data_IF_753340030399
#
_entry.id   IF_753340030399
#
_cell.length_a   1.000
_cell.length_b   1.000
_cell.length_c   1.000
_cell.angle_alpha   90.00
_cell.angle_beta   90.00
_cell.angle_gamma   90.00
#
_symmetry.space_group_name_H-M   'P 1'
#
loop_
_entity.id
_entity.type
_entity.pdbx_description
1 polymer ?
#
# COMPACT_ATOMS: atom_id res chain seq x y z
N UNK A 1 -37.22 -8.03 2.05
CA UNK A 1 -35.93 -8.37 3.11
C UNK A 1 -36.59 -7.92 4.23
N UNK A 2 -37.28 -9.33 5.42
CA UNK A 2 -37.70 -9.03 6.83
C UNK A 2 -36.40 -8.65 7.91
N UNK A 3 -36.90 -7.61 8.47
CA UNK A 3 -35.98 -7.53 9.58
C UNK A 3 -35.62 -8.66 10.37
N UNK A 4 -34.54 -8.78 10.79
CA UNK A 4 -33.65 -9.69 11.93
C UNK A 4 -33.50 -9.38 12.81
N UNK A 5 -33.41 -9.05 14.30
CA UNK A 5 -33.14 -8.54 15.32
C UNK A 5 -31.76 -9.69 15.73
N UNK A 6 -30.49 -8.74 16.13
CA UNK A 6 -29.79 -9.62 16.69
C UNK A 6 -30.34 -10.02 18.24
N UNK A 7 -30.93 -9.16 18.99
CA UNK A 7 -31.39 -9.39 20.23
C UNK A 7 -31.01 -8.32 21.02
N UNK A 8 -30.42 -7.06 20.31
CA UNK A 8 -30.14 -5.72 20.34
C UNK A 8 -31.80 -4.96 20.60
N UNK A 9 -31.83 -4.68 21.88
CA UNK A 9 -32.69 -3.32 22.42
C UNK A 9 -32.36 -1.68 21.99
N UNK A 10 -33.27 -1.11 20.51
CA UNK A 10 -33.15 0.23 20.82
C UNK A 10 -33.71 1.31 22.29
N UNK A 11 -34.67 0.69 22.53
CA UNK A 11 -35.03 1.24 23.54
C UNK A 11 -34.35 1.24 25.06
N UNK A 12 -33.77 -0.08 25.18
CA UNK A 12 -32.76 0.02 25.96
C UNK A 12 -31.38 -0.27 25.47
N UNK A 13 -30.29 0.95 24.93
CA UNK A 13 -29.55 0.45 24.61
C UNK A 13 -28.18 0.19 24.94
N UNK A 14 -28.41 0.26 26.84
CA UNK A 14 -27.17 -0.23 27.05
C UNK A 14 -27.31 -1.46 27.86
N UNK A 15 -28.45 -2.00 28.04
CA UNK A 15 -28.80 -3.39 28.18
C UNK A 15 -28.27 -4.41 27.80
N UNK A 16 -27.28 -5.21 28.25
CA UNK A 16 -26.45 -6.76 27.61
C UNK A 16 -25.17 -5.96 26.60
N UNK A 17 -24.92 -4.86 26.65
CA UNK A 17 -23.52 -4.35 26.63
C UNK A 17 -22.69 -4.81 26.70
N UNK A 18 -21.95 -5.11 26.06
CA UNK A 18 -20.26 -6.12 26.32
C UNK A 18 -19.37 -4.84 25.37
N UNK A 19 -18.71 -3.83 26.11
CA UNK A 19 -17.40 -3.13 25.25
C UNK A 19 -16.07 -3.49 25.75
N UNK A 20 -14.94 -3.05 26.03
CA UNK A 20 -13.81 -3.26 26.16
C UNK A 20 -13.01 -4.36 26.21
N UNK A 21 -13.70 -5.35 25.44
CA UNK A 21 -12.82 -6.75 25.85
C UNK A 21 -11.86 -6.84 24.54
N UNK A 22 -11.40 -5.77 23.53
CA UNK A 22 -10.15 -6.62 22.47
C UNK A 22 -10.45 -7.13 21.77
N UNK A 23 -9.12 -7.38 21.12
CA UNK A 23 -9.13 -9.15 20.17
C UNK A 23 -9.14 -10.53 20.98
N UNK A 24 -9.24 -11.41 20.44
CA UNK A 24 -9.17 -12.60 20.71
C UNK A 24 -7.82 -13.15 20.87
N UNK A 25 -7.10 -13.38 21.71
CA UNK A 25 -6.31 -14.03 21.92
C UNK A 25 -5.08 -14.95 20.64
N UNK A 26 -4.47 -14.23 20.07
CA UNK A 26 -3.55 -14.84 19.34
C UNK A 26 -3.60 -16.60 19.27
N UNK A 27 -2.74 -16.88 20.39
CA UNK A 27 -2.29 -18.51 20.90
C UNK A 27 -3.55 -19.38 20.58
N UNK A 28 -4.88 -18.70 20.79
CA UNK A 28 -6.48 -19.48 20.83
C UNK A 28 -6.67 -20.46 19.00
N UNK A 29 -5.48 -19.56 18.50
CA UNK A 29 -5.30 -19.89 16.75
C UNK A 29 -4.42 -20.64 16.24
N UNK A 30 -3.38 -20.99 17.34
CA UNK A 30 -2.09 -21.42 16.96
C UNK A 30 -2.32 -23.00 16.22
N UNK A 31 -1.86 -23.36 14.82
CA UNK A 31 -1.42 -24.89 15.23
C UNK A 31 -0.94 -25.24 15.53
N UNK A 32 -1.12 -26.98 16.39
CA UNK A 32 -0.51 -27.57 17.72
C UNK A 32 1.58 -27.36 17.39
N UNK A 33 1.60 -27.29 16.09
CA UNK A 33 3.60 -27.23 15.58
C UNK A 33 3.74 -26.16 16.11
N UNK A 34 3.28 -25.00 15.91
CA UNK A 34 3.15 -23.05 16.19
C UNK A 34 3.44 -23.30 18.15
N UNK A 35 2.34 -24.04 18.29
CA UNK A 35 2.27 -23.33 19.66
C UNK A 35 3.16 -24.18 21.15
N UNK A 36 3.58 -25.45 20.35
CA UNK A 36 4.62 -26.50 20.96
C UNK A 36 5.88 -26.18 20.76
N UNK A 37 6.40 -25.09 19.54
CA UNK A 37 7.61 -24.73 19.51
C UNK A 37 7.73 -23.02 19.32
N UNK A 38 7.03 -22.14 19.95
CA UNK A 38 7.05 -20.63 20.05
C UNK A 38 8.11 -20.75 20.50
N UNK A 39 8.77 -19.69 20.59
CA UNK A 39 10.19 -19.15 20.60
C UNK A 39 11.04 -19.99 20.68
N UNK A 40 11.24 -21.20 20.14
CA UNK A 40 12.18 -22.37 20.37
C UNK A 40 12.58 -22.54 18.56
N UNK A 41 12.57 -21.98 18.02
CA UNK A 41 13.10 -21.98 16.29
C UNK A 41 14.10 -21.85 15.99
N UNK A 42 14.70 -22.55 15.65
CA UNK A 42 16.36 -22.92 15.44
C UNK A 42 17.36 -21.76 13.93
N UNK A 43 16.03 -22.51 12.85
CA UNK A 43 16.46 -22.02 11.62
C UNK A 43 14.91 -21.95 10.37
N UNK A 44 15.52 -21.39 9.28
CA UNK A 44 13.93 -21.49 8.07
C UNK A 44 15.19 -21.64 7.12
N UNK A 45 14.04 -22.27 6.09
CA UNK A 45 14.59 -22.00 4.58
C UNK A 45 13.69 -22.10 3.71
N UNK A 46 13.61 -21.13 2.67
CA UNK A 46 12.99 -21.24 1.35
C UNK A 46 13.72 -22.36 0.24
N UNK A 47 12.29 -23.68 0.35
CA UNK A 47 12.32 -24.65 -0.69
C UNK A 47 12.16 -24.37 -2.04
N UNK A 48 11.14 -23.38 -2.34
CA UNK A 48 10.89 -23.06 -3.58
C UNK A 48 10.03 -22.11 -3.59
N UNK A 49 9.98 -21.48 -4.53
CA UNK A 49 8.65 -19.74 -4.37
C UNK A 49 7.74 -20.12 -4.00
N UNK A 50 6.97 -19.30 -2.70
CA UNK A 50 6.48 -19.54 -2.02
C UNK A 50 6.60 -20.77 -0.77
N UNK A 51 7.20 -21.54 -0.50
CA UNK A 51 7.32 -22.94 0.24
C UNK A 51 8.71 -22.08 1.18
N UNK A 52 8.25 -22.57 2.41
CA UNK A 52 9.29 -22.07 3.70
C UNK A 52 9.35 -23.30 4.52
N UNK A 53 10.14 -23.48 5.25
CA UNK A 53 10.40 -24.39 6.38
C UNK A 53 11.23 -23.60 7.55
N UNK A 54 10.22 -23.86 8.32
CA UNK A 54 11.04 -23.52 9.94
C UNK A 54 11.12 -24.80 10.72
N UNK A 55 12.71 -25.11 11.34
CA UNK A 55 12.72 -26.05 12.28
C UNK A 55 13.23 -25.90 13.37
N UNK A 56 12.37 -26.17 14.73
CA UNK A 56 12.74 -25.79 16.11
C UNK A 56 14.32 -26.88 16.27
N UNK A 57 14.82 -26.32 17.24
CA UNK A 57 15.10 -26.83 18.30
C UNK A 57 15.15 -28.58 18.32
N UNK A 58 13.83 -29.00 19.14
CA UNK A 58 13.40 -30.28 19.06
C UNK A 58 13.19 -31.28 18.03
N UNK A 59 14.36 -30.65 16.63
CA UNK A 59 14.00 -31.56 15.19
C UNK A 59 12.46 -30.96 14.49
N UNK A 60 11.50 -30.89 15.43
CA UNK A 60 9.84 -30.42 14.32
C UNK A 60 10.13 -29.36 13.36
N UNK A 61 9.26 -29.39 12.34
CA UNK A 61 8.76 -28.71 11.46
C UNK A 61 8.11 -28.30 11.01
N UNK A 62 7.71 -27.01 10.19
CA UNK A 62 6.86 -26.22 9.76
C UNK A 62 7.10 -26.02 8.46
N UNK A 63 6.24 -26.39 7.68
CA UNK A 63 6.07 -25.96 6.48
C UNK A 63 4.92 -25.40 5.93
N UNK A 64 5.63 -23.76 5.04
CA UNK A 64 4.32 -22.58 5.17
C UNK A 64 4.35 -22.59 3.61
N UNK A 65 3.15 -22.25 3.38
CA UNK A 65 2.78 -22.16 1.66
C UNK A 65 2.16 -21.30 1.59
N UNK A 66 2.78 -19.47 0.98
CA UNK A 66 2.28 -18.60 0.71
C UNK A 66 1.93 -18.35 -0.54
N UNK A 67 0.45 -17.61 -0.59
CA UNK A 67 -0.86 -17.34 -1.54
C UNK A 67 -0.59 -16.02 -1.80
N UNK A 68 -0.88 -15.38 -2.99
CA UNK A 68 -1.27 -14.31 -3.50
C UNK A 68 -2.95 -13.89 -2.68
N UNK A 69 -3.10 -12.59 -2.07
CA UNK A 69 -4.38 -12.11 -2.07
C UNK A 69 -4.65 -10.83 -1.96
N UNK A 70 -6.08 -10.95 -3.19
CA UNK A 70 -6.51 -9.61 -3.65
C UNK A 70 -6.70 -8.51 -2.16
N UNK A 71 -6.64 -9.22 -0.81
CA UNK A 71 -6.72 -7.91 0.12
C UNK A 71 -7.98 -7.65 0.31
N UNK A 72 -8.96 -7.12 -0.40
CA UNK A 72 -9.82 -6.92 -1.13
C UNK A 72 -10.65 -8.17 -1.47
N UNK A 73 -11.54 -9.02 -0.76
CA UNK A 73 -12.39 -10.28 -0.70
C UNK A 73 -13.88 -10.17 -0.30
N UNK A 74 -14.29 -11.32 -0.99
CA UNK A 74 -15.99 -11.87 -0.54
C UNK A 74 -15.55 -12.82 0.46
N UNK A 75 -16.94 -13.03 1.34
CA UNK A 75 -17.11 -13.89 2.15
C UNK A 75 -16.75 -15.30 1.51
N UNK A 76 -17.03 -15.64 0.63
CA UNK A 76 -16.87 -16.86 -0.12
C UNK A 76 -15.91 -17.06 -0.39
N UNK A 77 -15.18 -16.12 -0.84
CA UNK A 77 -13.18 -16.41 -1.03
C UNK A 77 -12.08 -16.72 0.41
N UNK A 78 -13.45 -16.20 1.40
CA UNK A 78 -12.50 -16.30 2.91
C UNK A 78 -13.23 -17.88 3.04
N UNK A 79 -14.79 -17.90 3.03
CA UNK A 79 -15.03 -19.57 3.00
C UNK A 79 -14.15 -20.41 2.54
N UNK A 80 -13.87 -20.24 1.35
CA UNK A 80 -12.94 -21.20 0.51
C UNK A 80 -11.41 -21.29 1.10
N UNK A 81 -11.20 -19.87 1.42
CA UNK A 81 -9.29 -20.16 2.37
C UNK A 81 -9.82 -21.47 3.45
N UNK A 82 -11.00 -21.45 3.95
CA UNK A 82 -11.33 -22.05 5.61
C UNK A 82 -11.28 -23.61 5.14
N UNK A 83 -12.19 -23.65 3.80
CA UNK A 83 -12.30 -25.03 3.49
C UNK A 83 -10.66 -25.48 3.38
N UNK A 84 -9.85 -24.93 2.31
CA UNK A 84 -8.46 -25.30 2.19
C UNK A 84 -7.82 -25.28 3.37
N UNK A 85 -7.88 -24.57 4.27
CA UNK A 85 -7.53 -25.02 6.26
C UNK A 85 -7.79 -26.01 6.50
N UNK A 86 -9.14 -26.36 6.49
CA UNK A 86 -9.65 -27.49 6.87
C UNK A 86 -9.07 -28.67 6.68
N UNK A 87 -9.16 -28.64 4.87
CA UNK A 87 -8.71 -30.26 4.24
C UNK A 87 -7.00 -30.48 4.77
N UNK A 88 -6.38 -29.31 4.72
CA UNK A 88 -5.10 -29.76 5.03
C UNK A 88 -4.13 -29.48 5.95
N UNK A 89 -4.87 -28.40 6.57
CA UNK A 89 -3.85 -27.51 7.85
C UNK A 89 -4.59 -27.82 9.00
N UNK A 90 -5.53 -29.07 9.55
CA UNK A 90 -6.26 -29.00 10.53
C UNK A 90 -7.59 -27.89 10.67
N UNK A 91 -7.70 -26.91 9.62
CA UNK A 91 -8.33 -25.99 9.99
C UNK A 91 -7.50 -24.35 10.61
N UNK A 92 -6.58 -24.02 10.43
CA UNK A 92 -4.96 -23.05 10.58
C UNK A 92 -4.57 -22.43 9.40
N UNK A 93 -5.00 -21.33 9.53
CA UNK A 93 -4.55 -20.45 8.32
C UNK A 93 -4.62 -19.34 8.74
N UNK A 94 -3.14 -18.28 8.41
CA UNK A 94 -3.04 -17.09 8.75
C UNK A 94 -2.52 -16.18 7.41
N UNK A 95 -2.20 -14.77 7.85
CA UNK A 95 -2.40 -13.56 6.60
C UNK A 95 -0.88 -13.05 7.22
N UNK A 96 -0.44 -12.36 5.97
CA UNK A 96 1.01 -11.86 6.21
C UNK A 96 0.61 -10.37 6.98
N UNK A 97 1.87 -9.19 7.03
CA UNK A 97 1.92 -7.85 7.14
C UNK A 97 1.55 -7.58 5.41
N UNK A 98 1.71 -8.19 4.47
CA UNK A 98 1.37 -8.26 3.26
C UNK A 98 -0.16 -8.77 2.54
N UNK A 99 -1.31 -8.80 2.86
CA UNK A 99 -2.07 -9.75 2.83
C UNK A 99 -2.14 -11.01 1.98
N UNK A 100 -0.85 -11.50 1.92
CA UNK A 100 -1.00 -12.71 1.48
C UNK A 100 -1.40 -13.87 2.45
N UNK A 101 -1.88 -14.76 2.40
CA UNK A 101 -2.53 -15.83 2.92
C UNK A 101 -1.32 -16.84 3.15
N UNK A 102 -1.30 -17.66 4.11
CA UNK A 102 -0.30 -18.85 4.75
C UNK A 102 -0.59 -19.53 5.20
N UNK A 103 -0.76 -21.23 4.58
CA UNK A 103 -1.30 -22.58 4.97
C UNK A 103 -0.06 -22.91 5.55
N UNK A 104 -0.46 -23.80 6.36
CA UNK A 104 1.09 -24.26 7.95
C UNK A 104 0.55 -25.78 7.74
N UNK A 105 1.49 -26.77 7.42
CA UNK A 105 1.81 -28.21 7.56
C UNK A 105 2.96 -28.76 8.97
N UNK A 106 2.63 -29.70 8.71
CA UNK A 106 3.45 -30.47 9.92
C UNK A 106 4.48 -31.85 9.53
N UNK A 107 4.02 -32.01 8.12
CA UNK A 107 4.62 -33.20 7.51
C UNK A 107 5.09 -32.88 6.28
N UNK A 108 6.35 -32.95 5.38
CA UNK A 108 6.59 -32.53 4.31
C UNK A 108 5.73 -33.28 3.20
N UNK A 109 4.91 -34.31 3.26
CA UNK A 109 4.44 -35.02 2.62
C UNK A 109 3.37 -34.70 2.12
N UNK A 110 2.44 -33.74 3.08
CA UNK A 110 1.24 -33.20 2.65
C UNK A 110 1.47 -31.68 1.61
N UNK A 111 2.98 -31.62 1.64
CA UNK A 111 2.88 -30.06 0.44
C UNK A 111 2.22 -30.19 -0.54
N UNK A 112 2.82 -31.44 -1.43
CA UNK A 112 2.57 -31.30 -2.90
C UNK A 112 0.87 -31.54 -2.88
N UNK A 113 -0.03 -32.61 -1.95
CA UNK A 113 -2.24 -32.18 -2.07
C UNK A 113 -2.06 -30.64 -1.99
N UNK A 114 -1.16 -29.87 -0.90
CA UNK A 114 -1.84 -28.53 -1.01
C UNK A 114 -1.41 -27.72 -2.21
N UNK A 115 -0.46 -27.89 -3.02
CA UNK A 115 0.21 -27.31 -3.73
C UNK A 115 -0.27 -27.34 -4.87
N UNK A 116 -0.72 -29.05 -5.46
CA UNK A 116 -1.62 -29.12 -6.62
C UNK A 116 -3.27 -28.64 -6.54
N UNK A 117 -3.72 -28.35 -5.09
CA UNK A 117 -4.88 -27.68 -4.64
C UNK A 117 -4.96 -26.00 -5.41
N UNK A 118 -4.05 -25.73 -4.16
CA UNK A 118 -3.81 -24.29 -4.56
C UNK A 118 -3.64 -23.64 -6.11
N UNK A 119 -3.07 -24.49 -7.21
CA UNK A 119 -2.53 -24.15 -8.27
C UNK A 119 -3.89 -24.69 -9.45
N UNK A 120 -4.77 -25.08 -8.76
CA UNK A 120 -5.86 -25.33 -9.79
C UNK A 120 -6.91 -24.55 -9.18
N UNK A 121 -7.41 -23.60 -8.59
CA UNK A 121 -8.04 -22.72 -8.03
C UNK A 121 -7.85 -21.46 -8.78
N UNK A 122 -8.82 -21.52 -10.04
CA UNK A 122 -9.49 -19.85 -10.72
C UNK A 122 -10.47 -19.22 -10.98
N UNK A 123 -10.47 -18.11 -11.01
CA UNK A 123 -11.81 -17.50 -10.90
C UNK A 123 -12.13 -17.97 -12.08
N UNK A 124 -13.70 -17.82 -12.81
CA UNK A 124 -14.29 -17.70 -14.19
C UNK A 124 -13.38 -17.03 -15.04
N UNK A 125 -12.87 -15.45 -14.59
CA UNK A 125 -12.42 -14.81 -15.72
C UNK A 125 -10.67 -14.95 -15.43
N UNK A 126 -9.88 -16.50 -15.63
CA UNK A 126 -8.97 -17.29 -15.54
C UNK A 126 -7.84 -16.84 -14.22
N UNK A 127 -8.44 -15.48 -13.75
CA UNK A 127 -6.97 -15.04 -12.50
C UNK A 127 -7.23 -16.42 -11.59
N UNK A 128 -5.76 -17.14 -11.00
CA UNK A 128 -5.50 -17.59 -9.85
C UNK A 128 -5.79 -17.29 -8.49
N UNK A 129 -7.28 -17.95 -7.99
CA UNK A 129 -7.34 -17.78 -6.62
C UNK A 129 -6.25 -17.60 -5.21
N UNK A 130 -5.60 -18.33 -5.75
CA UNK A 130 -4.19 -18.50 -4.48
C UNK A 130 -3.06 -18.82 -5.58
N UNK A 131 -2.32 -18.04 -6.12
CA UNK A 131 -0.99 -17.98 -6.93
C UNK A 131 0.03 -17.70 -5.92
N UNK A 132 0.96 -19.37 -5.79
CA UNK A 132 2.02 -19.25 -4.94
C UNK A 132 3.00 -18.73 -5.13
N UNK A 133 3.75 -17.76 -3.87
CA UNK A 133 4.51 -17.37 -4.21
C UNK A 133 5.02 -15.98 -3.18
N UNK A 134 5.68 -14.86 -3.18
CA UNK A 134 6.04 -14.01 -2.69
C UNK A 134 6.69 -14.05 -0.95
N UNK A 135 8.05 -15.11 -1.37
CA UNK A 135 9.26 -15.36 -0.79
C UNK A 135 10.23 -14.98 -1.45
N UNK A 136 11.23 -14.44 -0.74
CA UNK A 136 12.77 -14.46 -1.15
C UNK A 136 12.97 -13.15 -1.77
N UNK A 137 13.56 -13.36 -2.58
CA UNK A 137 14.12 -11.80 -3.87
C UNK A 137 13.38 -11.48 -4.82
N UNK A 138 11.29 -11.63 -4.15
CA UNK A 138 11.09 -11.00 -5.50
C UNK A 138 9.93 -9.64 -5.31
N UNK A 139 9.00 -9.58 -5.91
CA UNK A 139 7.98 -8.92 -5.64
C UNK A 139 6.77 -9.46 -4.94
N UNK A 140 6.61 -9.31 -3.20
CA UNK A 140 5.50 -9.86 -2.56
C UNK A 140 4.12 -8.81 -2.17
N UNK A 141 3.15 -8.96 -2.88
CA UNK A 141 1.99 -8.23 -2.62
C UNK A 141 2.18 -6.67 -2.59
N UNK A 142 1.45 -6.23 -3.08
CA UNK A 142 1.44 -4.67 -2.72
C UNK A 142 0.50 -4.53 -1.90
N UNK A 143 0.63 -3.45 -0.61
CA UNK A 143 0.09 -2.58 0.50
C UNK A 143 -0.49 -1.31 -0.03
N UNK A 144 -1.83 -1.77 -0.05
CA UNK A 144 -2.75 -0.60 -0.22
C UNK A 144 -4.39 -0.15 0.38
N UNK A 145 -4.50 0.72 -0.50
CA UNK A 145 -5.47 1.48 0.46
C UNK A 145 -7.06 1.31 -0.20
N UNK A 146 -8.04 2.06 0.05
CA UNK A 146 -9.45 1.67 -0.31
C UNK A 146 -9.68 2.85 -1.87
N UNK A 147 -8.57 3.61 -2.09
CA UNK A 147 -9.10 3.77 -3.48
C UNK A 147 -10.91 4.48 -3.60
N UNK A 148 -11.36 4.49 -4.86
CA UNK A 148 -12.78 4.65 -4.93
C UNK A 148 -14.06 3.94 -4.71
N UNK A 149 -13.75 2.58 -4.40
CA UNK A 149 -14.07 1.81 -3.28
C UNK A 149 -15.01 2.00 -2.14
N UNK A 150 -14.40 2.97 -1.19
CA UNK A 150 -14.81 3.98 0.31
C UNK A 150 -14.19 4.69 0.43
N UNK A 151 -13.04 5.57 -0.12
CA UNK A 151 -12.90 7.12 0.52
C UNK A 151 -13.26 7.87 -0.35
N UNK A 152 -13.49 9.18 0.41
CA UNK A 152 -13.81 10.32 0.09
C UNK A 152 -12.76 11.48 -0.62
N UNK A 153 -11.49 10.93 -0.18
CA UNK A 153 -10.20 12.17 -0.67
C UNK A 153 -9.50 11.32 -1.72
N UNK A 154 -10.15 10.36 -2.56
CA UNK A 154 -8.70 9.46 -3.42
C UNK A 154 -8.81 10.36 -4.56
N UNK A 155 -7.39 10.46 -4.47
CA UNK A 155 -7.11 11.14 -6.23
C UNK A 155 -6.97 10.12 -7.13
N UNK A 156 -6.90 8.93 -7.09
CA UNK A 156 -6.95 7.37 -7.67
C UNK A 156 -7.77 5.85 -7.14
N UNK A 157 -7.76 5.60 -8.15
CA UNK A 157 -8.31 4.09 -7.64
C UNK A 157 -7.15 3.34 -6.68
N UNK A 158 -7.22 2.17 -5.83
CA UNK A 158 -6.48 1.44 -5.16
C UNK A 158 -6.13 0.16 -5.92
N UNK A 159 -7.51 -0.44 -5.83
CA UNK A 159 -7.53 -1.84 -6.12
C UNK A 159 -7.11 -2.27 -8.01
N UNK A 160 -7.48 -1.16 -8.34
CA UNK A 160 -7.09 -1.08 -10.11
C UNK A 160 -6.25 -1.02 -10.19
N UNK A 161 -5.64 -0.27 -10.21
CA UNK A 161 -3.59 -0.11 -10.00
C UNK A 161 -3.30 -1.25 -9.58
N UNK A 162 -3.39 -1.87 -8.60
CA UNK A 162 -2.59 -2.89 -7.86
C UNK A 162 -2.86 -4.09 -8.85
N UNK A 163 -4.00 -3.97 -9.26
CA UNK A 163 -4.13 -5.07 -10.22
C UNK A 163 -3.61 -5.24 -11.62
N UNK A 164 -3.35 -4.11 -12.04
CA UNK A 164 -2.50 -3.47 -12.97
C UNK A 164 -1.07 -4.21 -13.02
N UNK A 165 -0.35 -3.46 -12.11
CA UNK A 165 0.75 -3.31 -11.88
C UNK A 165 1.26 -5.20 -11.51
N UNK A 166 0.49 -5.99 -10.34
CA UNK A 166 0.67 -7.11 -10.30
C UNK A 166 0.77 -8.26 -11.55
N UNK A 167 -0.25 -8.07 -12.43
CA UNK A 167 -0.06 -8.51 -13.89
C UNK A 167 1.01 -8.11 -14.32
N UNK A 168 1.72 -7.24 -14.75
CA UNK A 168 3.04 -7.21 -15.06
C UNK A 168 4.32 -7.56 -13.98
N UNK A 169 4.46 -7.96 -13.36
CA UNK A 169 5.27 -8.46 -12.78
C UNK A 169 4.39 -9.73 -11.63
N UNK A 170 3.72 -10.59 -12.01
CA UNK A 170 3.49 -11.74 -11.46
C UNK A 170 4.60 -12.86 -11.52
N UNK A 171 5.52 -12.58 -12.93
CA UNK A 171 6.45 -13.20 -12.42
C UNK A 171 7.39 -13.32 -11.50
N UNK A 172 7.64 -12.38 -11.02
CA UNK A 172 8.50 -11.76 -10.20
C UNK A 172 7.58 -12.10 -8.80
N UNK A 173 6.68 -11.80 -8.35
CA UNK A 173 5.98 -12.53 -7.18
C UNK A 173 6.16 -14.37 -7.56
N UNK A 174 6.36 -15.06 -8.52
CA UNK A 174 6.07 -16.66 -8.78
C UNK A 174 7.79 -17.30 -8.80
N UNK A 175 8.66 -16.19 -8.36
CA UNK A 175 10.01 -16.03 -8.93
C UNK A 175 11.16 -15.37 -7.59
N UNK A 176 12.17 -15.78 -7.49
CA UNK A 176 13.80 -15.23 -7.10
C UNK A 176 14.43 -14.85 -7.60
N UNK A 177 13.97 -13.61 -8.50
CA UNK A 177 14.86 -13.95 -9.72
C UNK A 177 15.30 -11.78 -9.39
N UNK A 178 15.11 -11.16 -8.37
CA UNK A 178 15.69 -9.93 -7.84
C UNK A 178 16.91 -9.55 -6.96
N UNK A 179 17.32 -8.94 -7.03
CA UNK A 179 18.92 -8.71 -6.02
C UNK A 179 19.10 -8.81 -4.72
N UNK A 180 17.26 -8.15 -4.39
CA UNK A 180 16.66 -8.22 -2.96
C UNK A 180 14.89 -8.05 -2.83
N UNK A 181 14.65 -8.01 -2.14
CA UNK A 181 13.00 -7.71 -2.10
C UNK A 181 12.46 -6.94 -2.69
N UNK A 182 11.64 -6.59 -3.83
CA UNK A 182 10.97 -5.08 -3.80
C UNK A 182 9.84 -5.23 -2.96
N UNK A 183 9.58 -4.10 -2.73
CA UNK A 183 8.31 -3.87 -1.81
C UNK A 183 7.49 -2.61 -2.62
N UNK A 184 6.55 -3.19 -3.37
CA UNK A 184 5.53 -1.65 -4.07
C UNK A 184 4.60 -1.22 -2.84
N UNK A 185 4.34 -0.67 -3.21
CA UNK A 185 3.03 0.29 -1.93
C UNK A 185 2.05 1.34 -2.79
N UNK A 186 0.75 1.47 -2.64
CA UNK A 186 0.22 2.68 -2.87
C UNK A 186 -0.71 2.93 -1.97
N UNK A 187 -1.34 4.40 -2.31
CA UNK A 187 -1.87 5.46 -1.42
C UNK A 187 -2.34 5.80 -2.78
N UNK A 188 -4.13 6.16 -2.54
CA UNK A 188 -5.03 6.83 -3.24
C UNK A 188 -4.76 8.23 -2.85
N UNK A 189 -4.49 9.01 -1.66
CA UNK A 189 -4.07 10.23 -1.66
C UNK A 189 -2.81 10.81 -1.01
N UNK A 190 -2.60 11.47 -0.43
CA UNK A 190 -1.26 11.93 -0.06
C UNK A 190 -0.83 11.75 1.55
N UNK A 191 -2.73 11.61 2.20
CA UNK A 191 -2.28 11.08 3.60
C UNK A 191 -1.82 9.55 4.13
N UNK A 192 -1.07 8.64 3.01
CA UNK A 192 -0.16 7.97 2.61
C UNK A 192 -0.38 6.52 3.31
N UNK A 193 -2.43 6.27 3.62
CA UNK A 193 -2.53 5.03 4.82
C UNK A 193 -1.49 4.13 3.97
N UNK A 194 -0.87 3.32 4.83
CA UNK A 194 0.34 2.31 4.72
C UNK A 194 1.95 3.19 4.59
N UNK A 195 2.76 1.90 3.30
CA UNK A 195 3.66 1.94 3.37
C UNK A 195 4.52 2.85 2.28
N UNK A 196 3.64 3.89 1.72
CA UNK A 196 4.13 4.73 0.54
C UNK A 196 5.58 5.19 0.55
N UNK A 197 5.54 6.00 1.78
CA UNK A 197 6.49 7.01 2.20
C UNK A 197 7.88 5.86 2.60
N UNK A 198 8.01 4.49 2.37
CA UNK A 198 9.37 3.77 3.11
C UNK A 198 9.10 2.74 2.56
N UNK A 199 8.72 2.20 1.15
CA UNK A 199 8.92 1.14 -0.09
C UNK A 199 9.38 1.49 -1.15
N UNK A 200 9.92 0.32 -1.59
CA UNK A 200 11.15 0.36 -2.74
C UNK A 200 10.54 1.08 -4.00
N UNK A 201 9.31 1.41 -4.29
CA UNK A 201 8.59 1.78 -5.14
C UNK A 201 7.50 2.03 -4.70
N UNK A 202 6.96 3.30 -4.60
CA UNK A 202 5.54 3.83 -4.58
C UNK A 202 4.54 4.58 -5.17
N UNK A 203 3.40 4.27 -5.13
CA UNK A 203 2.00 4.42 -6.41
C UNK A 203 1.43 5.81 -5.26
N UNK A 204 1.13 6.71 -5.70
CA UNK A 204 1.08 8.06 -4.55
C UNK A 204 -0.44 8.42 -5.78
N UNK A 205 -1.81 8.64 -5.06
CA UNK A 205 -2.94 9.72 -5.62
C UNK A 205 -2.37 10.62 -5.27
N UNK A 206 -2.78 11.83 -6.56
CA UNK A 206 -1.86 13.15 -6.86
C UNK A 206 -2.90 14.07 -7.23
N UNK A 207 -3.45 15.42 -6.70
CA UNK A 207 -4.40 16.40 -7.14
C UNK A 207 -3.49 17.53 -7.55
N UNK A 208 -3.95 17.84 -8.75
CA UNK A 208 -3.25 18.94 -9.22
C UNK A 208 -3.92 20.62 -9.42
N UNK A 209 -5.32 20.51 -8.59
CA UNK A 209 -6.15 21.38 -8.81
C UNK A 209 -6.28 22.25 -7.41
N UNK A 210 -6.52 23.20 -6.93
CA UNK A 210 -7.14 23.82 -5.66
C UNK A 210 -8.92 23.49 -5.66
N UNK A 211 -9.11 23.05 -4.30
CA UNK A 211 -9.98 22.88 -3.87
C UNK A 211 -11.66 24.05 -4.22
N UNK A 212 -12.50 23.63 -4.51
CA UNK A 212 -13.41 24.05 -4.97
C UNK A 212 -14.16 24.74 -3.65
N UNK A 213 -15.11 26.06 -3.44
CA UNK A 213 -15.33 26.38 -2.37
C UNK A 213 -16.70 26.42 -2.01
N UNK A 214 -17.58 25.36 -1.37
CA UNK A 214 -18.98 25.43 -1.62
C UNK A 214 -19.42 26.88 -0.51
N UNK A 215 -19.48 27.86 -0.67
CA UNK A 215 -19.21 29.07 0.31
C UNK A 215 -20.77 29.51 0.99
N UNK A 216 -22.22 28.37 0.68
CA UNK A 216 -23.30 28.79 0.95
C UNK A 216 -23.48 27.76 2.14
N UNK A 217 -22.50 26.84 2.04
CA UNK A 217 -22.61 25.58 3.46
C UNK A 217 -21.57 25.38 3.82
N UNK A 218 -20.51 26.16 3.84
CA UNK A 218 -18.94 26.30 4.58
C UNK A 218 -19.17 26.69 6.06
N UNK A 219 -19.29 27.69 6.28
CA UNK A 219 -19.99 27.94 7.40
C UNK A 219 -21.04 27.08 8.78
N UNK A 220 -21.94 26.30 7.65
CA UNK A 220 -22.74 25.69 8.33
C UNK A 220 -22.33 23.84 8.45
N UNK A 221 -21.14 23.44 7.58
CA UNK A 221 -20.93 22.02 8.12
C UNK A 221 -19.27 22.58 8.14
N UNK A 222 -18.62 23.05 8.45
CA UNK A 222 -17.07 23.35 8.47
C UNK A 222 -16.64 24.29 10.37
N UNK A 223 -15.80 23.73 10.83
CA UNK A 223 -15.11 24.70 11.66
C UNK A 223 -14.27 25.36 10.98
N UNK A 224 -14.36 26.54 10.48
CA UNK A 224 -13.41 27.53 9.81
C UNK A 224 -12.14 27.74 10.41
N UNK A 225 -11.51 27.59 11.65
CA UNK A 225 -10.30 27.50 12.48
C UNK A 225 -9.61 25.87 11.81
N UNK A 226 -10.26 25.02 11.91
CA UNK A 226 -9.99 23.93 11.72
C UNK A 226 -9.38 23.64 9.84
N UNK A 227 -9.89 24.31 9.04
CA UNK A 227 -9.95 24.30 7.36
C UNK A 227 -8.45 25.23 7.80
N UNK A 228 -8.46 26.55 7.92
CA UNK A 228 -7.13 27.01 8.11
C UNK A 228 -6.10 26.58 8.55
N UNK A 229 -5.95 25.64 9.68
CA UNK A 229 -4.70 25.02 10.51
C UNK A 229 -4.39 23.69 9.70
N UNK A 230 -5.39 23.20 9.24
CA UNK A 230 -5.27 21.97 7.86
C UNK A 230 -4.14 22.39 6.97
N UNK A 231 -3.69 23.50 6.70
CA UNK A 231 -3.05 24.15 5.97
C UNK A 231 -1.51 23.87 5.93
N UNK A 232 -0.56 22.95 5.47
CA UNK A 232 0.71 23.37 5.81
C UNK A 232 1.66 24.69 5.26
N UNK A 233 0.98 24.87 3.94
CA UNK A 233 1.12 26.18 3.17
C UNK A 233 0.72 27.03 3.53
N UNK A 234 0.09 27.48 4.35
CA UNK A 234 -0.87 28.36 5.08
C UNK A 234 -1.43 29.44 3.80
N UNK A 235 -2.24 28.25 2.38
CA UNK A 235 -2.92 29.54 1.64
C UNK A 235 -4.52 29.54 2.01
N UNK A 236 -4.45 29.11 3.11
CA UNK A 236 -6.29 29.67 3.50
C UNK A 236 -6.35 30.24 4.63
N UNK A 237 -7.07 31.18 4.41
CA UNK A 237 -7.33 32.62 5.44
C UNK A 237 -8.94 32.58 5.22
N UNK A 238 -9.06 33.55 6.60
CA UNK A 238 -10.64 33.62 6.63
C UNK A 238 -11.17 34.92 5.57
N UNK A 239 -12.47 34.82 5.29
CA UNK A 239 -13.12 35.59 4.36
C UNK A 239 -14.57 35.60 4.43
N UNK A 240 -15.07 37.26 4.34
CA UNK A 240 -16.58 37.38 4.05
C UNK A 240 -16.83 37.03 3.21
N UNK A 241 -18.08 36.32 2.18
CA UNK A 241 -18.54 36.53 0.92
C UNK A 241 -20.43 37.02 1.46
N UNK A 242 -20.75 37.48 -0.19
CA UNK A 242 -22.10 37.69 -0.20
C UNK A 242 -22.86 37.40 -0.86
N UNK A 243 -23.83 36.04 -0.83
CA UNK A 243 -24.78 35.20 -1.15
C UNK A 243 -25.83 35.14 -0.76
N UNK A 244 -26.82 35.94 -1.94
CA UNK A 244 -28.34 35.94 -1.93
C UNK A 244 -28.60 37.14 -0.53
N UNK A 245 -27.86 37.81 -1.00
CA UNK A 245 -27.91 39.47 -0.35
C UNK A 245 -27.67 39.10 1.28
N UNK A 246 -26.90 37.99 1.69
CA UNK A 246 -26.74 37.65 3.12
C UNK A 246 -25.11 37.60 3.23
N UNK A 247 -24.10 38.33 4.04
CA UNK A 247 -22.93 38.38 4.37
C UNK A 247 -22.65 36.65 5.06
N UNK A 248 -21.93 35.93 4.66
CA UNK A 248 -21.31 34.80 5.00
C UNK A 248 -20.47 34.64 5.75
N UNK A 249 -19.59 33.88 6.92
CA UNK A 249 -18.41 33.43 6.96
C UNK A 249 -18.00 32.75 5.74
N UNK A 250 -16.41 32.99 5.66
CA UNK A 250 -16.11 31.58 4.74
C UNK A 250 -14.43 31.50 4.99
N UNK A 251 -13.90 30.79 3.58
CA UNK A 251 -12.26 30.68 3.28
C UNK A 251 -12.16 31.59 2.14
N UNK A 252 -11.16 32.08 1.84
CA UNK A 252 -10.46 32.35 0.46
C UNK A 252 -9.29 31.31 0.19
N UNK A 253 -8.71 31.19 -0.18
CA UNK A 253 -7.74 30.29 -1.18
C UNK A 253 -6.42 31.00 -1.83
N UNK A 254 -5.63 31.19 -1.18
CA UNK A 254 -4.21 31.46 -2.25
C UNK A 254 -3.82 30.54 -3.79
N UNK A 255 -4.44 30.48 -4.64
CA UNK A 255 -4.02 29.14 -5.29
C UNK A 255 -2.54 28.97 -5.90
N UNK A 256 -1.37 30.59 -6.03
CA UNK A 256 0.28 29.83 -5.41
C UNK A 256 0.35 29.52 -4.66
N UNK A 257 0.15 29.24 -3.55
CA UNK A 257 0.50 28.94 -2.41
C UNK A 257 -0.27 27.52 -1.93
N UNK A 258 -1.54 27.04 -2.94
CA UNK A 258 -1.86 25.71 -2.55
C UNK A 258 -1.19 24.79 -3.70
N UNK A 259 -0.76 23.74 -2.87
CA UNK A 259 -0.43 22.36 -3.30
C UNK A 259 -1.13 20.68 -3.43
N UNK A 260 -2.43 21.76 -3.32
CA UNK A 260 -3.25 20.69 -3.76
C UNK A 260 -3.60 19.25 -2.43
N UNK A 261 -3.00 19.57 -1.57
CA UNK A 261 -2.91 18.15 -0.90
C UNK A 261 -4.14 17.53 -0.11
N UNK A 262 -5.67 18.81 -0.40
CA UNK A 262 -6.67 18.03 0.51
C UNK A 262 -7.06 17.88 1.77
N UNK A 263 -5.84 17.84 2.47
CA UNK A 263 -6.08 18.33 3.97
C UNK A 263 -6.92 19.47 4.31
N UNK A 264 -7.35 20.22 3.68
CA UNK A 264 -8.52 21.23 3.93
C UNK A 264 -10.06 20.53 3.61
N UNK A 265 -10.09 19.56 2.15
CA UNK A 265 -11.30 19.09 2.55
C UNK A 265 -11.55 17.90 3.49
N UNK A 266 -10.11 17.10 4.12
CA UNK A 266 -10.47 16.20 5.55
C UNK A 266 -11.14 16.54 6.35
N UNK A 267 -11.11 17.82 6.77
CA UNK A 267 -11.21 19.34 7.31
C UNK A 267 -12.93 19.43 7.27
N UNK A 268 -13.17 19.61 6.34
CA UNK A 268 -14.32 20.73 5.56
C UNK A 268 -14.93 20.26 4.19
N UNK A 269 -16.26 19.47 4.38
CA UNK A 269 -16.75 18.86 3.11
C UNK A 269 -17.23 20.29 2.54
N UNK A 270 -17.24 21.22 2.90
CA UNK A 270 -17.38 22.16 1.86
C UNK A 270 -16.20 22.72 0.59
N UNK A 271 -14.99 21.83 0.91
CA UNK A 271 -13.76 22.65 0.33
C UNK A 271 -13.20 21.16 -0.98
N UNK A 272 -14.09 20.29 -1.49
CA UNK A 272 -13.77 19.18 -2.75
C UNK A 272 -12.83 20.10 -3.29
N UNK A 273 -11.91 18.72 -3.79
CA UNK A 273 -10.93 19.06 -5.16
C UNK A 273 -10.62 17.57 -6.32
N UNK A 274 -11.50 16.76 -5.44
CA UNK A 274 -11.41 15.73 -6.74
C UNK A 274 -11.55 16.14 -8.10
N UNK A 275 -10.55 15.99 -9.43
CA UNK A 275 -10.81 16.36 -10.60
C UNK A 275 -9.94 15.26 -11.69
N UNK A 276 -11.48 14.90 -12.49
CA UNK A 276 -11.04 14.16 -13.38
C UNK A 276 -9.81 14.08 -14.26
N UNK A 277 -9.39 15.39 -14.54
CA UNK A 277 -8.32 15.41 -15.42
C UNK A 277 -7.16 15.81 -14.53
N UNK A 278 -7.49 16.84 -13.37
CA UNK A 278 -6.34 17.25 -12.27
C UNK A 278 -5.45 16.29 -11.71
N UNK A 279 -6.71 14.54 -11.27
CA UNK A 279 -6.11 13.72 -10.10
C UNK A 279 -5.41 12.67 -11.06
N UNK A 280 -4.09 12.05 -10.66
CA UNK A 280 -3.61 11.22 -11.26
C UNK A 280 -2.35 10.95 -10.12
N UNK A 281 -1.16 10.14 -10.71
CA UNK A 281 0.19 9.35 -9.47
C UNK A 281 0.91 9.99 -9.97
N UNK A 282 1.80 10.10 -8.79
CA UNK A 282 3.05 10.31 -8.48
C UNK A 282 3.80 8.73 -8.29
N UNK A 283 4.87 8.81 -8.58
CA UNK A 283 5.88 7.39 -8.36
C UNK A 283 7.25 7.84 -7.47
N UNK A 284 6.95 7.03 -6.21
CA UNK A 284 8.05 7.20 -5.30
C UNK A 284 8.75 6.01 -5.64
N UNK A 285 10.64 6.08 -5.41
CA UNK A 285 11.35 5.09 -5.45
C UNK A 285 12.17 5.11 -4.22
N UNK A 286 13.17 3.83 -3.75
CA UNK A 286 13.95 3.91 -3.01
C UNK A 286 13.74 3.89 -1.11
N UNK A 287 12.83 3.96 -1.15
CA UNK A 287 12.31 3.49 0.49
C UNK A 287 12.77 1.77 1.24
N UNK A 288 12.66 2.01 2.12
CA UNK A 288 13.04 0.98 3.56
C UNK A 288 12.88 1.21 4.60
N UNK A 289 12.14 -0.27 5.31
CA UNK A 289 12.22 -0.30 7.05
C UNK A 289 13.07 -1.13 7.65
N UNK A 290 13.80 -2.10 7.02
CA UNK A 290 14.55 -2.89 7.13
C UNK A 290 16.03 -1.69 7.56
N UNK A 291 16.49 -2.86 9.01
CA UNK A 291 18.44 -1.98 9.11
C UNK A 291 19.08 -2.77 8.66
N UNK A 292 19.11 -3.50 7.23
CA UNK A 292 19.56 -4.57 7.18
C UNK A 292 21.25 -3.80 6.15
N UNK A 293 22.23 -3.78 6.44
CA UNK A 293 23.03 -3.08 5.57
C UNK A 293 23.32 -1.55 6.13
N UNK A 294 22.17 -0.79 5.49
CA UNK A 294 21.79 0.66 5.61
C UNK A 294 20.85 0.67 6.65
N UNK A 295 20.89 2.28 6.78
CA UNK A 295 19.51 2.38 7.51
C UNK A 295 18.15 2.42 6.78
N UNK A 296 16.81 2.39 7.56
CA UNK A 296 15.49 3.13 7.12
C UNK A 296 15.87 4.47 6.52
N UNK A 297 15.09 4.16 5.04
CA UNK A 297 15.00 5.36 3.99
C UNK A 297 13.27 5.81 3.83
N UNK A 298 13.49 6.93 3.84
CA UNK A 298 12.17 7.85 2.72
C UNK A 298 12.32 7.01 1.11
N UNK A 299 11.01 6.40 0.51
CA UNK A 299 10.98 7.06 -0.80
C UNK A 299 11.20 8.53 -1.39
N UNK A 300 11.84 8.51 -2.16
CA UNK A 300 11.65 9.96 -3.23
C UNK A 300 11.16 10.04 -4.60
N UNK A 301 10.29 11.16 -4.80
CA UNK A 301 9.60 11.59 -6.06
C UNK A 301 10.36 11.38 -7.13
N UNK A 302 9.99 10.28 -8.21
CA UNK A 302 11.07 10.10 -9.32
C UNK A 302 10.12 10.42 -10.43
N UNK A 303 8.58 10.10 -10.23
CA UNK A 303 7.84 10.74 -11.33
C UNK A 303 6.64 11.68 -10.85
N UNK A 304 6.69 12.98 -11.24
CA UNK A 304 5.90 13.81 -10.68
C UNK A 304 4.60 13.46 -10.77
N UNK A 305 4.01 13.11 -12.35
CA UNK A 305 2.82 12.75 -12.52
C UNK A 305 2.84 11.85 -13.47
N UNK A 306 1.36 11.56 -13.63
CA UNK A 306 0.98 10.34 -14.34
C UNK A 306 -0.47 10.17 -14.12
N UNK A 307 -1.29 10.60 -15.56
CA UNK A 307 -2.88 10.52 -15.62
C UNK A 307 -3.38 9.29 -14.72
N UNK A 308 -4.61 9.67 -14.56
CA UNK A 308 -5.55 8.35 -14.19
C UNK A 308 -6.19 7.38 -15.81
N UNK A 309 -5.81 6.48 -16.18
CA UNK A 309 -5.83 5.64 -17.11
C UNK A 309 -6.41 4.12 -17.00
N UNK A 310 -7.59 4.51 -16.64
CA UNK A 310 -8.53 3.19 -16.03
C UNK A 310 -9.05 2.33 -16.95
N UNK A 311 -9.29 1.31 -16.89
CA UNK A 311 -8.51 0.34 -15.95
C UNK A 311 -7.56 -0.10 -15.66
N UNK A 312 -7.10 0.46 -15.98
CA UNK A 312 -5.60 -0.73 -16.50
C UNK A 312 -4.39 -0.10 -15.88
N UNK A 313 -4.11 2.10 -15.98
CA UNK A 313 -3.08 2.39 -16.03
C UNK A 313 -1.80 1.80 -16.31
N UNK A 314 -1.94 2.06 -17.61
CA UNK A 314 -0.89 1.03 -18.75
C UNK A 314 0.43 1.97 -18.55
N UNK A 315 0.72 3.26 -18.76
CA UNK A 315 1.78 4.40 -18.34
C UNK A 315 2.31 3.98 -16.75
N UNK A 316 1.68 4.16 -15.65
CA UNK A 316 2.03 3.68 -14.38
C UNK A 316 3.01 1.88 -14.23
N UNK A 317 1.95 1.15 -14.89
CA UNK A 317 2.59 0.03 -14.88
C UNK A 317 3.50 -0.24 -15.81
N UNK A 318 3.92 0.35 -16.97
CA UNK A 318 5.21 0.32 -17.38
C UNK A 318 5.98 1.17 -17.24
N UNK A 319 6.20 1.68 -16.39
CA UNK A 319 7.46 2.54 -15.82
C UNK A 319 7.71 1.96 -14.37
N UNK A 320 6.90 1.59 -13.56
CA UNK A 320 7.25 -0.20 -12.32
C UNK A 320 7.49 -0.88 -13.09
N UNK A 321 7.73 -1.62 -14.22
CA UNK A 321 8.19 -2.27 -14.70
C UNK A 321 9.44 -2.32 -15.32
N UNK A 322 9.75 -1.14 -15.73
CA UNK A 322 10.77 -0.76 -16.35
C UNK A 322 12.32 -0.41 -15.12
N UNK A 323 11.60 0.33 -13.99
CA UNK A 323 12.22 0.29 -12.94
C UNK A 323 12.62 -0.83 -12.34
N UNK A 324 11.99 -1.63 -12.72
CA UNK A 324 11.90 -3.38 -11.67
C UNK A 324 13.45 -4.14 -12.90
N UNK A 325 12.87 -3.95 -14.39
CA UNK A 325 13.92 -4.30 -14.54
C UNK A 325 15.43 -3.77 -14.88
N UNK A 326 15.26 -2.61 -15.03
CA UNK A 326 16.40 -2.05 -14.89
C UNK A 326 17.47 -2.31 -13.70
N UNK A 327 16.44 -2.12 -12.22
CA UNK A 327 17.07 -2.66 -11.06
C UNK A 327 17.54 -3.73 -11.30
N UNK A 328 16.50 -4.92 -11.46
CA UNK A 328 17.29 -6.30 -11.48
C UNK A 328 18.70 -6.74 -12.51
N UNK A 329 19.01 -5.65 -13.61
CA UNK A 329 19.37 -6.16 -14.31
C UNK A 329 21.34 -5.77 -14.17
N UNK A 330 21.11 -4.46 -13.07
CA UNK A 330 22.00 -3.33 -12.83
C UNK A 330 22.40 -3.72 -11.50
N UNK A 331 21.51 -4.00 -10.42
CA UNK A 331 21.72 -3.81 -8.70
C UNK A 331 22.72 -5.01 -8.21
N UNK A 332 23.90 -5.25 -7.61
CA UNK A 332 24.53 -6.02 -6.84
C UNK A 332 23.55 -6.90 -6.45
N UNK A 333 23.65 -8.38 -5.61
CA UNK A 333 23.44 -9.03 -4.38
C UNK A 333 22.93 -8.65 -3.69
N UNK A 334 21.68 -8.81 -2.61
CA UNK A 334 21.69 -7.64 -1.18
C UNK A 334 21.40 -6.12 -1.47
N UNK A 335 21.32 -5.44 -2.49
CA UNK A 335 21.12 -4.05 -2.75
C UNK A 335 19.58 -4.31 -2.36
N UNK A 336 19.16 -2.97 -1.80
CA UNK A 336 17.73 -2.45 -2.17
C UNK A 336 17.80 -1.58 -3.51
N UNK A 337 16.76 -1.49 -3.73
CA UNK A 337 16.68 -0.27 -5.26
C UNK A 337 16.95 1.29 -4.39
N UNK A 338 16.84 1.34 -3.06
CA UNK A 338 17.18 2.90 -2.74
C UNK A 338 18.90 2.46 -2.41
N UNK A 339 19.32 1.23 -1.87
CA UNK A 339 20.67 1.50 -1.70
C UNK A 339 21.73 1.33 -3.42
N UNK A 340 20.94 0.56 -4.89
CA UNK A 340 21.28 0.65 -5.63
C UNK A 340 21.33 2.50 -6.11
N UNK A 341 19.78 2.84 -5.92
CA UNK A 341 20.23 4.01 -6.31
C UNK A 341 21.08 5.29 -6.02
N UNK A 342 21.56 5.05 -4.66
CA UNK A 342 22.66 5.99 -3.87
C UNK A 342 23.76 5.56 -4.14
N UNK A 343 23.91 4.31 -4.10
CA UNK A 343 25.24 4.01 -4.85
C UNK A 343 25.58 4.48 -6.69
N UNK A 344 24.74 4.42 -7.33
CA UNK A 344 24.86 4.87 -8.65
C UNK A 344 24.61 6.10 -8.79
N UNK A 345 23.94 6.97 -8.14
CA UNK A 345 23.56 8.26 -7.93
C UNK A 345 22.52 8.48 -9.02
N UNK A 346 21.35 9.62 -8.24
CA UNK A 346 20.20 9.51 -8.77
C UNK A 346 20.25 10.04 -10.31
N UNK A 347 21.10 10.58 -10.97
CA UNK A 347 21.84 11.50 -12.22
C UNK A 347 21.40 9.84 -13.16
N UNK A 348 22.31 8.88 -12.70
CA UNK A 348 22.21 7.78 -13.15
C UNK A 348 20.92 6.93 -13.28
N UNK A 349 20.62 6.80 -11.95
CA UNK A 349 18.87 6.47 -11.84
C UNK A 349 18.13 6.85 -12.73
N UNK A 350 18.03 7.73 -13.64
CA UNK A 350 17.02 8.84 -14.22
C UNK A 350 17.66 8.55 -15.67
N UNK A 351 19.13 8.50 -15.79
CA UNK A 351 19.46 7.53 -17.53
C UNK A 351 19.10 6.41 -17.70
N UNK A 352 19.50 5.44 -16.64
CA UNK A 352 19.30 4.05 -16.40
C UNK A 352 17.46 3.59 -16.58
N UNK A 353 16.84 4.18 -15.88
CA UNK A 353 15.34 3.80 -15.83
C UNK A 353 14.61 4.80 -16.85
N UNK A 354 15.27 5.63 -17.79
CA UNK A 354 14.86 6.38 -19.17
C UNK A 354 13.77 7.39 -18.43
N UNK A 355 14.01 7.93 -17.20
CA UNK A 355 12.72 8.67 -16.66
C UNK A 355 13.26 10.62 -16.90
N UNK A 356 12.24 10.64 -17.25
CA UNK A 356 12.61 12.30 -16.95
C UNK A 356 12.75 13.08 -15.45
N UNK A 357 13.55 13.91 -15.39
CA UNK A 357 14.32 14.78 -14.39
C UNK A 357 13.58 16.25 -14.41
N UNK A 358 12.54 16.36 -13.74
CA UNK A 358 11.71 17.88 -13.72
C UNK A 358 11.73 18.50 -12.40
N UNK A 359 11.82 19.90 -12.78
CA UNK A 359 11.78 20.75 -11.43
C UNK A 359 10.70 20.32 -10.45
N UNK A 360 9.72 19.73 -10.29
CA UNK A 360 8.87 19.27 -9.55
C UNK A 360 9.10 18.32 -8.50
N UNK A 361 10.49 17.20 -8.84
CA UNK A 361 11.45 16.28 -8.01
C UNK A 361 12.34 17.37 -6.99
N UNK A 362 12.28 18.54 -7.32
CA UNK A 362 13.75 19.15 -5.98
C UNK A 362 12.17 19.47 -4.88
N UNK A 363 12.45 19.28 -4.07
CA UNK A 363 12.09 19.82 -2.49
C UNK A 363 12.00 21.54 -2.64
N UNK A 364 10.74 21.67 -1.98
CA UNK A 364 10.87 22.93 -1.87
C UNK A 364 9.58 23.65 -0.46
N UNK A 365 9.10 22.62 0.26
CA UNK A 365 9.43 22.48 1.33
C UNK A 365 9.85 22.67 2.56
N UNK A 366 10.02 23.72 3.25
CA UNK A 366 10.17 24.76 4.56
C UNK A 366 11.65 24.35 4.02
N UNK A 367 12.25 24.83 5.62
CA UNK A 367 13.58 24.63 5.63
C UNK A 367 14.72 23.10 5.37
N UNK A 368 14.27 21.94 5.69
CA UNK A 368 14.68 21.07 5.28
C UNK A 368 14.80 20.64 3.72
N UNK A 369 14.63 21.39 2.94
CA UNK A 369 13.88 21.11 1.54
C UNK A 369 16.07 21.04 0.74
N UNK A 370 16.49 23.04 1.61
CA UNK A 370 17.89 22.52 1.89
C UNK A 370 18.88 21.42 1.47
N UNK A 371 18.82 20.55 2.27
CA UNK A 371 19.41 19.27 2.51
C UNK A 371 18.59 18.54 1.35
N UNK A 372 18.22 18.15 0.88
CA UNK A 372 17.41 17.62 -0.56
C UNK A 372 18.34 18.09 -1.97
N UNK A 373 19.31 19.69 -2.04
CA UNK A 373 20.45 19.94 -2.71
C UNK A 373 21.42 19.44 -2.60
N UNK A 374 22.19 19.22 -3.82
CA UNK A 374 23.11 18.85 -3.89
C UNK A 374 24.58 20.11 -3.85
N UNK A 375 25.47 19.98 -2.02
CA UNK A 375 25.90 20.79 -1.98
C UNK A 375 27.86 20.00 -1.74
N UNK A 376 27.76 19.38 -3.06
CA UNK A 376 29.40 19.33 -3.29
C UNK A 376 29.30 19.20 -4.81
N UNK A 377 30.83 19.45 -5.51
CA UNK A 377 30.99 19.46 -6.78
C UNK A 377 31.22 17.92 -7.34
N UNK A 378 31.20 16.61 -6.85
CA UNK A 378 30.84 15.26 -7.22
C UNK A 378 29.39 14.98 -7.93
N UNK A 379 29.54 14.75 -8.87
CA UNK A 379 28.25 14.35 -9.79
C UNK A 379 29.19 13.91 -10.94
N UNK A 380 27.97 12.37 -12.16
CA UNK A 380 28.55 12.42 -13.39
C UNK A 380 27.72 13.05 -14.34
N UNK A 381 28.43 13.15 -15.65
CA UNK A 381 27.77 13.86 -16.68
C UNK A 381 27.10 13.45 -17.39
#
# INVERSE_FOLDING_TARGET
MAFISSGYNPEKPMENRITDIGPRKYDEFYPPVIAKNKGQWLYHEILQPGVLVHVAKSGDEVYTVRCGGARLMTTMLIREICEIADKHCGGYVRWTTRNNVEFMLDKKANLKPLLDDLAGRKFPGGSFKFPIGGTGAGVSNIVHTQGWIHCHTPATDASGPVKAVMDEVFAEFQGHNMPAPVRVSLACCLNMCGAVHCSDIAILGYHRKPPMLDHEYLDKMCEIPLAIAACPTAAIKPAKVEINGQKLNSVAVNNERCMFCGNCYTMCPSMPLADKEGDGIVIMAGGKVSNRLSAPKFSKVVVAFIPNEAPRWPTTSKVIKNMIEVYAKDAHKYERLGDWAERIGWERFFEKCEIDFTHHLIDDFRDPAYYTWRQTTQFKF
#
